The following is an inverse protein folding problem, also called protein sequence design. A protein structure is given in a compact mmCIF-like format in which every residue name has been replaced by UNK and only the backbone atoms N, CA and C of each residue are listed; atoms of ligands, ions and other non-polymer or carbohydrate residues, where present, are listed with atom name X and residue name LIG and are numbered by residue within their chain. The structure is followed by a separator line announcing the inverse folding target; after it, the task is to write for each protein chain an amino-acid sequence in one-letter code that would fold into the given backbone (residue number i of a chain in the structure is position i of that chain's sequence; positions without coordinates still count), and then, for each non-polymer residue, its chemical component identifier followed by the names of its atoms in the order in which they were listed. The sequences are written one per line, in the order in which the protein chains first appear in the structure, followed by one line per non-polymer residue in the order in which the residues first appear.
data_IF_069952314051
#
_entry.id   IF_069952314051
#
_cell.length_a   1.000
_cell.length_b   1.000
_cell.length_c   1.000
_cell.angle_alpha   90.00
_cell.angle_beta   90.00
_cell.angle_gamma   90.00
#
_symmetry.space_group_name_H-M   'P 1'
#
loop_
_entity.id
_entity.type
_entity.pdbx_description
1 polymer ?
#
# COMPACT_ATOMS: atom_id res chain seq x y z
N UNK A 1 -3.44 11.61 55.55
CA UNK A 1 -3.04 12.38 54.93
C UNK A 1 -3.24 10.97 53.16
N UNK A 2 -3.95 10.85 52.91
CA UNK A 2 -4.35 9.87 51.58
C UNK A 2 -2.90 10.86 50.45
N UNK A 3 -2.56 10.25 49.98
CA UNK A 3 -1.54 10.29 49.02
C UNK A 3 -2.46 9.40 47.45
N UNK A 4 -3.42 9.53 46.55
CA UNK A 4 -3.46 9.62 45.79
C UNK A 4 -2.62 9.46 44.56
N UNK A 5 -2.21 8.19 44.49
CA UNK A 5 -1.23 7.91 43.22
C UNK A 5 -1.83 8.33 42.04
N UNK A 6 -2.06 9.11 41.21
CA UNK A 6 -2.85 9.29 39.93
C UNK A 6 -1.94 8.69 38.90
N UNK A 7 -1.98 7.57 38.51
CA UNK A 7 -1.16 6.44 37.72
C UNK A 7 -1.94 6.99 36.15
N UNK A 8 -1.19 8.20 35.75
CA UNK A 8 -1.72 8.63 34.36
C UNK A 8 -0.94 7.72 33.12
N UNK A 9 -1.93 6.58 33.17
CA UNK A 9 -1.51 5.80 31.69
C UNK A 9 -1.26 6.75 30.81
N UNK A 10 0.39 7.10 30.45
CA UNK A 10 0.18 7.82 29.09
C UNK A 10 0.35 6.69 28.07
N UNK A 11 -1.00 6.19 27.73
CA UNK A 11 -1.44 6.12 26.41
C UNK A 11 -0.15 6.91 25.40
N UNK A 12 0.44 6.35 24.49
CA UNK A 12 1.29 7.22 23.36
C UNK A 12 0.30 8.20 22.98
N UNK A 13 0.14 8.95 22.70
CA UNK A 13 -0.72 9.81 22.27
C UNK A 13 -1.07 9.33 20.74
N UNK A 14 -2.10 9.30 20.37
CA UNK A 14 -2.73 8.93 19.02
C UNK A 14 -2.38 10.14 17.92
N UNK A 15 -1.85 9.90 16.89
CA UNK A 15 -1.13 11.15 15.94
C UNK A 15 -1.83 10.86 14.83
N UNK A 16 -2.74 11.12 13.70
CA UNK A 16 -3.43 11.16 12.69
C UNK A 16 -1.95 10.74 11.59
N UNK A 17 -2.05 9.45 10.90
CA UNK A 17 -1.27 9.57 10.13
C UNK A 17 -2.10 10.08 8.22
N UNK A 18 -1.32 10.73 7.73
CA UNK A 18 -1.06 10.97 6.39
C UNK A 18 -1.65 10.45 5.35
N UNK A 19 -2.26 10.41 4.59
CA UNK A 19 -2.74 9.88 3.12
C UNK A 19 -1.13 9.54 2.41
N UNK A 20 -0.09 10.84 2.51
CA UNK A 20 1.30 10.76 2.12
C UNK A 20 2.01 9.92 2.78
N UNK A 21 2.07 9.40 3.94
CA UNK A 21 2.36 8.45 4.82
C UNK A 21 2.54 7.05 4.55
N UNK A 22 1.53 6.72 3.54
CA UNK A 22 0.79 5.36 3.37
C UNK A 22 1.68 4.96 1.64
N UNK A 23 2.39 4.17 1.82
CA UNK A 23 2.85 3.84 0.25
C UNK A 23 2.30 2.72 -0.14
N UNK A 24 2.41 2.39 -1.72
CA UNK A 24 2.18 1.15 -1.90
C UNK A 24 3.44 0.87 -3.01
N UNK A 25 3.76 -0.52 -2.99
CA UNK A 25 4.53 -0.48 -3.92
C UNK A 25 3.85 -2.02 -4.41
N UNK A 26 4.55 -2.21 -6.01
CA UNK A 26 4.17 -3.44 -6.88
C UNK A 26 5.39 -4.13 -7.61
N UNK A 27 5.33 -5.47 -7.65
CA UNK A 27 6.16 -6.10 -8.55
C UNK A 27 5.12 -7.50 -8.87
N UNK A 28 5.64 -7.82 -10.21
CA UNK A 28 5.53 -9.10 -10.38
C UNK A 28 5.82 -10.19 -10.08
N UNK A 29 5.37 -11.43 -9.18
CA UNK A 29 5.32 -12.35 -8.62
C UNK A 29 6.49 -13.22 -9.62
N UNK A 30 6.55 -13.75 -10.51
CA UNK A 30 7.65 -14.01 -11.20
C UNK A 30 8.88 -13.39 -11.60
N UNK A 31 9.06 -12.48 -11.25
CA UNK A 31 10.21 -11.36 -11.27
C UNK A 31 10.49 -10.91 -9.92
N UNK A 32 10.26 -11.78 -8.52
CA UNK A 32 10.46 -11.75 -7.21
C UNK A 32 12.03 -11.44 -7.19
N UNK A 33 12.68 -12.68 -7.95
CA UNK A 33 14.27 -13.12 -7.45
C UNK A 33 14.88 -11.75 -8.29
N UNK A 34 14.47 -11.43 -9.23
CA UNK A 34 15.27 -10.20 -10.02
C UNK A 34 14.91 -8.99 -10.20
N UNK A 35 14.14 -8.77 -9.15
CA UNK A 35 13.90 -7.07 -9.29
C UNK A 35 13.30 -6.75 -7.78
N UNK A 36 13.48 -5.31 -7.53
CA UNK A 36 12.71 -4.44 -6.23
C UNK A 36 11.19 -4.53 -6.86
N UNK A 37 10.57 -4.25 -5.58
CA UNK A 37 9.26 -3.61 -5.69
C UNK A 37 9.32 -2.06 -6.07
N UNK A 38 8.29 -1.33 -7.10
CA UNK A 38 8.47 -0.15 -7.08
C UNK A 38 7.36 0.65 -7.03
N UNK A 39 7.15 1.69 -6.60
CA UNK A 39 5.79 2.40 -6.49
C UNK A 39 5.60 3.08 -7.97
N UNK A 40 4.02 3.46 -7.78
CA UNK A 40 3.63 4.04 -9.22
C UNK A 40 4.51 5.45 -9.42
N UNK A 41 4.77 6.01 -10.27
CA UNK A 41 5.05 7.14 -10.56
C UNK A 41 4.00 8.21 -10.10
N UNK A 42 3.77 9.06 -9.77
CA UNK A 42 2.77 10.58 -9.54
C UNK A 42 1.09 10.40 -8.88
N UNK A 43 1.43 9.08 -7.82
CA UNK A 43 0.65 8.53 -7.46
C UNK A 43 -0.41 9.37 -7.04
N UNK A 44 -1.58 9.67 -6.99
CA UNK A 44 -2.05 10.93 -6.78
C UNK A 44 -3.83 10.00 -5.82
N UNK A 45 -3.90 8.74 -5.47
CA UNK A 45 -4.71 8.18 -4.29
C UNK A 45 -4.69 6.63 -4.60
N UNK A 46 -4.53 5.91 -3.48
CA UNK A 46 -4.81 4.53 -3.33
C UNK A 46 -5.93 4.84 -2.29
N UNK A 47 -6.64 3.39 -2.37
CA UNK A 47 -7.73 3.10 -1.32
C UNK A 47 -7.75 1.18 -1.57
N UNK A 48 -7.99 1.18 0.17
CA UNK A 48 -8.51 -0.09 0.15
C UNK A 48 -8.89 -0.58 0.90
N UNK A 49 -10.39 -1.27 0.08
CA UNK A 49 -11.66 -1.62 0.80
C UNK A 49 -11.82 -3.18 0.98
N UNK A 50 -11.96 -3.35 2.24
CA UNK A 50 -12.31 -4.28 2.55
C UNK A 50 -13.68 -5.10 3.42
N UNK A 51 -13.92 -5.85 3.07
CA UNK A 51 -15.68 -6.63 2.78
C UNK A 51 -15.37 -7.84 3.62
N UNK A 52 -16.39 -8.31 3.81
CA UNK A 52 -16.72 -9.36 4.50
C UNK A 52 -18.35 -9.90 4.76
N UNK A 53 -18.74 -10.94 3.67
CA UNK A 53 -20.50 -11.97 3.21
C UNK A 53 -20.52 -12.25 4.60
N UNK A 54 -21.43 -12.19 5.36
CA UNK A 54 -22.38 -13.01 6.05
C UNK A 54 -23.69 -13.82 5.60
N UNK A 55 -23.66 -15.15 5.75
CA UNK A 55 -25.19 -15.69 6.09
C UNK A 55 -25.75 -15.94 6.81
N UNK A 56 -26.97 -15.23 6.78
CA UNK A 56 -27.93 -15.69 8.41
C UNK A 56 -28.51 -16.26 7.62
N UNK A 57 -29.28 -17.37 8.95
CA UNK A 57 -30.16 -18.49 8.96
C UNK A 57 -30.87 -18.08 9.98
N UNK A 58 -32.25 -17.82 9.66
CA UNK A 58 -33.67 -18.05 10.66
C UNK A 58 -33.90 -19.06 11.22
N UNK A 59 -33.29 -19.46 12.17
CA UNK A 59 -34.46 -20.64 13.60
C UNK A 59 -35.02 -20.29 14.10
N UNK A 60 -35.68 -21.38 14.40
CA UNK A 60 -36.84 -20.83 15.47
C UNK A 60 -36.63 -20.10 16.90
N UNK A 61 -35.64 -20.41 16.79
CA UNK A 61 -35.01 -19.35 18.69
C UNK A 61 -34.39 -18.31 18.01
N UNK A 62 -34.14 -17.66 16.99
CA UNK A 62 -33.70 -16.43 15.91
C UNK A 62 -33.14 -16.79 15.09
N UNK A 63 -32.25 -15.68 14.93
CA UNK A 63 -31.40 -15.30 13.62
C UNK A 63 -29.89 -15.62 14.05
N UNK A 64 -29.63 -16.37 13.21
CA UNK A 64 -27.90 -17.07 13.30
C UNK A 64 -26.80 -16.61 11.86
N UNK A 65 -26.10 -15.66 12.45
CA UNK A 65 -25.23 -15.39 11.25
C UNK A 65 -23.68 -16.12 11.39
N UNK A 66 -23.16 -16.78 10.38
CA UNK A 66 -22.39 -17.22 9.81
C UNK A 66 -21.64 -16.02 9.27
N UNK A 67 -20.04 -15.84 9.33
CA UNK A 67 -19.28 -15.35 8.58
C UNK A 67 -18.49 -16.17 7.44
N UNK A 68 -18.78 -15.44 6.33
CA UNK A 68 -18.33 -15.57 4.79
C UNK A 68 -17.11 -15.20 4.76
N UNK A 69 -16.27 -15.24 3.44
CA UNK A 69 -15.13 -14.86 3.01
C UNK A 69 -14.56 -13.55 3.02
N UNK A 70 -13.45 -13.03 3.52
CA UNK A 70 -13.15 -11.25 2.77
C UNK A 70 -12.74 -11.16 1.40
N UNK A 71 -13.37 -10.28 0.82
CA UNK A 71 -12.54 -9.79 -0.04
C UNK A 71 -11.97 -8.45 0.12
N UNK A 72 -10.77 -8.64 -0.42
CA UNK A 72 -9.70 -7.35 -0.26
C UNK A 72 -9.59 -6.52 -2.10
N UNK A 73 -10.28 -5.39 -2.04
CA UNK A 73 -9.99 -4.80 -3.33
C UNK A 73 -8.99 -3.56 -2.92
N UNK A 74 -8.11 -3.03 -3.76
CA UNK A 74 -7.02 -2.37 -3.74
C UNK A 74 -7.11 -1.58 -4.71
N UNK A 75 -7.46 -0.20 -5.22
CA UNK A 75 -7.14 1.05 -6.23
C UNK A 75 -6.37 1.77 -6.31
N UNK A 76 -5.42 2.24 -7.59
CA UNK A 76 -4.55 3.12 -7.42
C UNK A 76 -4.66 3.88 -8.78
N UNK A 77 -4.87 5.25 -8.19
CA UNK A 77 -4.60 6.01 -9.27
C UNK A 77 -3.22 7.35 -9.32
N UNK A 78 -3.20 7.53 -10.84
CA UNK A 78 -1.71 8.45 -11.24
C UNK A 78 -1.96 8.99 -12.05
N UNK A 79 -0.90 10.06 -12.18
CA UNK A 79 -0.83 10.84 -13.46
C UNK A 79 -0.28 9.31 -14.27
N UNK A 80 -0.45 9.40 -15.78
CA UNK A 80 0.24 8.57 -16.71
C UNK A 80 1.92 9.09 -16.96
N UNK A 81 2.97 8.42 -16.61
CA UNK A 81 4.24 8.67 -17.17
C UNK A 81 4.28 8.01 -18.08
N UNK A 82 5.31 8.44 -18.79
CA UNK A 82 6.08 7.72 -19.88
C UNK A 82 7.46 7.20 -19.99
N UNK A 83 7.41 5.93 -20.23
CA UNK A 83 8.02 5.42 -20.38
C UNK A 83 8.64 4.86 -19.03
N UNK A 84 7.44 4.30 -17.85
CA UNK A 84 6.99 3.36 -16.81
C UNK A 84 7.43 2.26 -16.95
N UNK A 85 8.08 1.46 -16.93
CA UNK A 85 8.55 -0.24 -17.12
C UNK A 85 7.71 -0.97 -16.02
N UNK A 86 7.38 -0.07 -15.23
CA UNK A 86 5.93 -0.87 -13.67
C UNK A 86 4.52 -0.94 -14.95
N UNK A 87 3.90 0.38 -15.31
CA UNK A 87 2.91 -0.04 -15.80
C UNK A 87 2.75 -0.83 -17.05
N UNK A 88 4.22 -1.06 -17.92
CA UNK A 88 3.99 -2.35 -18.74
C UNK A 88 3.89 -3.27 -18.21
N UNK A 89 5.01 -3.48 -16.99
CA UNK A 89 4.51 -4.68 -16.35
C UNK A 89 3.72 -5.11 -16.25
N UNK A 90 3.02 -4.52 -15.30
CA UNK A 90 1.55 -4.79 -14.88
C UNK A 90 0.47 -5.11 -16.20
N UNK A 91 0.16 -4.12 -17.07
CA UNK A 91 -0.33 -4.12 -18.23
C UNK A 91 -0.09 -5.85 -18.73
N UNK A 92 0.94 -6.20 -18.58
CA UNK A 92 1.46 -7.25 -19.31
C UNK A 92 0.68 -8.49 -17.74
N UNK A 93 0.97 -8.06 -16.76
CA UNK A 93 0.09 -9.27 -15.87
C UNK A 93 -1.20 -9.24 -15.95
N UNK A 94 -2.20 -7.92 -16.11
CA UNK A 94 -3.21 -8.33 -16.78
C UNK A 94 -4.02 -9.24 -17.95
N UNK A 95 -2.94 -8.81 -19.04
CA UNK A 95 -2.86 -9.55 -19.97
C UNK A 95 -3.02 -11.13 -19.77
N UNK A 96 -1.75 -11.52 -19.38
CA UNK A 96 -1.16 -13.06 -19.37
C UNK A 96 -1.71 -13.77 -17.65
N UNK A 97 -2.96 -12.58 -17.36
CA UNK A 97 -3.18 -13.33 -15.87
C UNK A 97 -2.30 -13.63 -14.55
N UNK A 98 -0.95 -12.99 -14.84
CA UNK A 98 -0.15 -13.08 -13.69
C UNK A 98 -0.15 -12.34 -12.06
N UNK A 99 0.28 -12.92 -11.25
CA UNK A 99 0.26 -12.28 -9.85
C UNK A 99 1.43 -11.23 -9.79
N UNK A 100 0.60 -10.02 -8.61
CA UNK A 100 1.20 -9.49 -8.53
C UNK A 100 1.82 -9.31 -7.26
N UNK A 101 2.96 -8.88 -6.34
CA UNK A 101 2.98 -8.71 -5.07
C UNK A 101 2.51 -7.52 -5.07
N UNK A 102 2.18 -7.07 -3.63
CA UNK A 102 1.66 -5.73 -3.55
C UNK A 102 2.25 -5.20 -1.90
N UNK A 103 2.51 -4.24 -1.64
CA UNK A 103 3.25 -4.16 -0.19
C UNK A 103 2.38 -2.56 0.09
N UNK A 104 1.78 -2.45 1.29
CA UNK A 104 1.23 -1.39 1.43
C UNK A 104 2.00 -0.56 2.77
N UNK A 105 2.40 0.29 3.02
CA UNK A 105 3.65 0.56 4.15
C UNK A 105 3.23 1.51 4.43
N UNK A 106 3.49 1.48 5.82
CA UNK A 106 3.28 3.03 6.60
C UNK A 106 4.89 3.67 7.76
N UNK A 107 5.33 4.65 6.37
CA UNK A 107 6.46 5.17 6.72
C UNK A 107 6.58 5.83 8.20
N UNK A 108 5.25 5.78 8.85
CA UNK A 108 5.44 6.80 10.26
C UNK A 108 5.84 5.52 11.47
N UNK A 109 5.59 4.54 11.07
CA UNK A 109 5.37 3.14 11.71
C UNK A 109 6.72 2.42 11.48
N UNK A 110 8.33 2.83 11.48
CA UNK A 110 9.16 2.40 11.34
C UNK A 110 9.94 1.31 12.42
N UNK A 111 10.26 0.08 12.16
CA UNK A 111 10.68 -0.85 13.38
C UNK A 111 11.52 -0.31 14.33
N UNK A 112 11.05 -0.65 15.71
CA UNK A 112 11.71 -0.57 16.83
C UNK A 112 12.75 -0.93 16.93
N UNK A 113 13.26 -2.13 16.44
CA UNK A 113 14.41 -2.53 16.38
C UNK A 113 15.59 -2.70 15.05
N UNK A 114 16.48 -2.14 14.32
CA UNK A 114 16.50 -2.60 13.17
C UNK A 114 17.69 -1.07 12.59
N UNK A 115 17.81 -1.68 10.95
CA UNK A 115 18.80 -0.34 10.76
C UNK A 115 18.15 1.02 10.02
N UNK A 116 16.63 1.15 10.69
CA UNK A 116 16.10 2.19 10.45
C UNK A 116 15.18 2.36 9.01
N UNK A 117 15.17 1.38 8.06
CA UNK A 117 14.64 1.08 7.06
C UNK A 117 13.74 0.28 6.73
N UNK A 118 13.00 -0.41 7.58
CA UNK A 118 11.81 -0.88 8.00
C UNK A 118 10.61 -0.27 8.23
N UNK A 119 9.79 -0.72 7.53
CA UNK A 119 8.45 0.05 8.25
C UNK A 119 7.60 -0.85 7.89
N UNK A 120 6.65 -0.96 8.87
CA UNK A 120 5.44 -1.87 9.39
C UNK A 120 4.80 -1.67 7.66
N UNK A 121 4.29 -2.89 7.23
CA UNK A 121 3.45 -3.26 5.99
C UNK A 121 2.59 -4.34 5.92
N UNK A 122 2.08 -4.40 5.32
CA UNK A 122 0.98 -5.30 4.92
C UNK A 122 1.40 -5.62 3.14
N UNK A 123 1.64 -7.15 3.16
CA UNK A 123 1.77 -8.12 2.22
C UNK A 123 0.52 -8.62 1.25
N UNK A 124 0.63 -8.14 0.27
CA UNK A 124 -0.76 -8.94 -0.11
C UNK A 124 0.29 -9.97 -1.83
N UNK A 125 -0.68 -10.85 -2.09
CA UNK A 125 -0.80 -10.96 -3.36
C UNK A 125 -2.03 -11.09 -4.23
N UNK A 126 -1.96 -10.75 -5.34
CA UNK A 126 -3.14 -10.06 -6.05
C UNK A 126 -3.16 -10.35 -7.23
N UNK A 127 -4.62 -10.18 -8.07
CA UNK A 127 -4.18 -10.29 -9.54
C UNK A 127 -5.26 -8.56 -9.80
N UNK A 128 -3.98 -7.94 -11.00
CA UNK A 128 -4.72 -7.03 -11.35
C UNK A 128 -6.43 -7.24 -12.86
N UNK A 129 -7.02 -6.51 -12.05
CA UNK A 129 -8.31 -6.73 -12.51
C UNK A 129 -8.91 -6.21 -13.64
N UNK A 130 -8.52 -4.80 -12.89
CA UNK A 130 -8.67 -3.70 -14.10
C UNK A 130 -7.80 -2.30 -14.46
N UNK A 131 -7.75 -1.83 -15.62
CA UNK A 131 -6.77 -1.07 -16.15
C UNK A 131 -7.35 0.23 -16.91
N UNK A 132 -7.94 1.27 -16.31
CA UNK A 132 -8.39 2.45 -16.99
C UNK A 132 -7.73 3.37 -17.25
N UNK A 133 -7.67 4.11 -18.81
CA UNK A 133 -6.75 5.01 -18.49
C UNK A 133 -7.69 6.25 -19.38
N UNK A 134 -7.45 7.50 -18.92
CA UNK A 134 -8.32 8.59 -19.19
C UNK A 134 -7.48 9.80 -19.70
N UNK A 135 -7.29 10.05 -20.69
CA UNK A 135 -7.07 11.25 -21.68
C UNK A 135 -7.38 12.17 -22.18
N UNK A 136 -8.05 13.71 -21.76
CA UNK A 136 -8.67 14.90 -21.89
C UNK A 136 -7.58 15.29 -22.78
N UNK A 137 -7.93 16.21 -23.37
CA UNK A 137 -7.44 17.43 -24.27
C UNK A 137 -6.71 18.68 -23.88
N UNK A 138 -7.30 18.88 -22.38
CA UNK A 138 -7.11 19.73 -21.40
C UNK A 138 -6.31 19.44 -20.24
N UNK A 139 -6.27 18.09 -19.94
CA UNK A 139 -5.41 17.59 -18.79
C UNK A 139 -4.75 16.57 -18.74
N UNK A 140 -4.03 16.55 -17.82
CA UNK A 140 -3.22 15.26 -17.79
C UNK A 140 -3.57 13.78 -18.40
N UNK A 141 -3.02 12.93 -18.47
CA UNK A 141 -3.72 11.36 -18.84
C UNK A 141 -3.45 10.97 -17.59
N UNK A 142 -4.60 10.06 -17.33
CA UNK A 142 -5.14 9.63 -15.80
C UNK A 142 -5.05 8.28 -15.89
N UNK A 143 -4.36 7.19 -15.03
CA UNK A 143 -4.25 5.69 -15.10
C UNK A 143 -4.94 5.34 -13.30
N UNK A 144 -5.75 4.44 -13.49
CA UNK A 144 -6.53 3.54 -12.43
C UNK A 144 -6.37 2.21 -12.51
N UNK A 145 -5.57 1.55 -12.14
CA UNK A 145 -5.55 0.30 -11.54
C UNK A 145 -6.86 -0.29 -10.26
N UNK A 146 -7.07 -1.21 -10.50
CA UNK A 146 -7.66 -2.30 -9.55
C UNK A 146 -7.29 -3.52 -9.30
N UNK A 147 -7.06 -3.95 -7.87
CA UNK A 147 -5.91 -5.22 -7.62
C UNK A 147 -7.41 -6.15 -6.82
N UNK A 148 -7.10 -7.27 -6.89
CA UNK A 148 -8.17 -8.27 -6.59
C UNK A 148 -7.27 -8.85 -5.64
N UNK A 149 -7.34 -8.74 -4.35
CA UNK A 149 -6.57 -9.89 -3.05
C UNK A 149 -6.80 -11.19 -2.99
N UNK A 150 -5.88 -11.37 -3.12
CA UNK A 150 -5.80 -13.31 -2.78
C UNK A 150 -5.40 -13.58 -1.19
N UNK A 151 -6.59 -14.22 -0.56
CA UNK A 151 -6.25 -13.97 0.93
C UNK A 151 -6.91 -12.92 1.69
N UNK A 152 -5.85 -12.94 2.51
CA UNK A 152 -6.28 -12.15 3.70
C UNK A 152 -5.12 -10.70 3.79
N UNK A 153 -3.40 -11.22 3.13
CA UNK A 153 -2.73 -10.88 3.45
C UNK A 153 -1.39 -10.95 4.72
N UNK A 154 -0.52 -10.44 4.96
CA UNK A 154 0.50 -10.93 5.57
C UNK A 154 0.87 -9.68 6.19
N UNK A 155 0.56 -9.33 7.65
CA UNK A 155 1.47 -8.45 8.13
C UNK A 155 3.11 -8.27 8.51
N UNK A 156 3.59 -7.45 8.13
CA UNK A 156 5.18 -7.78 8.55
C UNK A 156 5.77 -6.48 8.65
N UNK A 157 7.10 -6.43 8.06
CA UNK A 157 8.27 -5.03 7.98
C UNK A 157 8.42 -5.15 6.51
N UNK A 158 8.16 -3.87 5.93
CA UNK A 158 9.36 -3.73 4.42
C UNK A 158 10.55 -3.12 4.55
N UNK A 159 11.07 -3.28 3.64
CA UNK A 159 12.58 -2.54 3.73
C UNK A 159 11.81 -1.73 2.65
N UNK A 160 12.07 -0.52 2.87
CA UNK A 160 12.27 1.01 1.80
C UNK A 160 13.52 1.25 1.49
N UNK A 161 14.18 1.29 0.45
CA UNK A 161 15.81 1.92 0.31
C UNK A 161 15.70 3.45 0.38
N UNK A 162 17.03 3.76 0.27
CA UNK A 162 17.18 5.22 0.48
C UNK A 162 16.83 6.16 -0.86
N UNK A 163 16.80 5.66 -2.20
CA UNK A 163 16.23 6.17 -3.19
C UNK A 163 14.88 5.87 -3.54
N UNK A 164 14.11 5.01 -2.80
CA UNK A 164 12.77 4.88 -2.93
C UNK A 164 12.28 6.11 -1.81
N UNK A 165 12.77 6.14 -0.53
CA UNK A 165 12.66 6.83 0.35
C UNK A 165 12.83 8.63 -0.07
N UNK A 166 14.33 8.59 -0.77
CA UNK A 166 14.24 10.19 -1.28
C UNK A 166 12.73 10.37 -2.14
N UNK A 167 12.53 9.45 -2.87
CA UNK A 167 11.13 9.78 -3.39
C UNK A 167 9.99 10.01 -3.06
N UNK A 168 9.61 9.63 -1.65
CA UNK A 168 8.77 9.81 -1.08
C UNK A 168 8.89 11.01 0.10
N UNK A 169 9.59 11.37 0.33
CA UNK A 169 10.65 12.55 0.87
C UNK A 169 10.78 13.05 0.58
N UNK A 170 10.65 14.62 -0.01
CA UNK A 170 11.09 15.80 -0.64
C UNK A 170 12.30 16.36 0.57
N UNK A 171 13.26 16.05 0.25
CA UNK A 171 14.18 16.44 1.45
C UNK A 171 14.80 17.36 0.85
N UNK A 172 14.99 18.35 1.65
CA UNK A 172 15.79 19.82 1.52
C UNK A 172 17.02 19.33 1.12
N UNK A 173 17.45 19.37 -0.46
CA UNK A 173 18.67 19.63 -0.79
C UNK A 173 19.41 20.77 -0.62
N UNK A 174 20.92 21.40 0.32
CA UNK A 174 21.60 22.35 -0.13
C UNK A 174 21.75 22.34 -1.16
N UNK A 175 21.93 23.82 -1.74
CA UNK A 175 22.34 24.24 -3.28
C UNK A 175 23.66 23.71 -3.75
N UNK A 176 24.83 23.64 -2.36
CA UNK A 176 26.23 23.44 -2.97
C UNK A 176 25.94 21.87 -3.70
N UNK A 177 27.12 21.88 -4.55
CA UNK A 177 27.25 20.46 -5.26
C UNK A 177 27.53 19.59 -4.29
N UNK A 178 26.77 18.48 -5.07
CA UNK A 178 26.88 16.82 -4.12
C UNK A 178 27.85 16.43 -4.12
N UNK A 179 28.70 16.07 -3.04
CA UNK A 179 29.80 15.26 -3.15
C UNK A 179 29.14 13.74 -3.76
N UNK A 180 29.84 12.89 -4.57
CA UNK A 180 29.32 11.90 -5.21
C UNK A 180 30.44 11.03 -3.87
N UNK A 181 29.31 9.85 -2.94
CA UNK A 181 29.63 8.83 -2.53
C UNK A 181 30.24 7.86 -2.95
#
# INVERSE_FOLDING_TARGET
MLKYDLQIFADAALEAVQGSDIVYMYRLLEKASSQTAKGLAFTTENEESMSADSDTTETKDGLVAKAGSVSIEITASSILSKGDTLIDDLTSALKNRKKVELWKINMKEPQASGDGNKYKATYYHAYLTEKSETSASDDLAQLELTFQVEGKGADGYATVTAEQKALIDYAFQDTTQAVAA
#
